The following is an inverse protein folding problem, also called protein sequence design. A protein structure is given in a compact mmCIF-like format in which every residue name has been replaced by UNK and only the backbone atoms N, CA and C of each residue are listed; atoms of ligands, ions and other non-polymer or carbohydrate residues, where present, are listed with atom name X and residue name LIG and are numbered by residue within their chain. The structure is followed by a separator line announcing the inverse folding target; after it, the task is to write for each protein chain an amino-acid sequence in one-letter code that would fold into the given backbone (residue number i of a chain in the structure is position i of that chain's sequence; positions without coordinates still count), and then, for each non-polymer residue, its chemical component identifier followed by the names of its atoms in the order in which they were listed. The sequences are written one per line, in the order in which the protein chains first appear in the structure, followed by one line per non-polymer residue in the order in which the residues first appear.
data_IF_363646041146
#
_entry.id   IF_363646041146
#
_cell.length_a   1.000
_cell.length_b   1.000
_cell.length_c   1.000
_cell.angle_alpha   90.00
_cell.angle_beta   90.00
_cell.angle_gamma   90.00
#
_symmetry.space_group_name_H-M   'P 1'
#
loop_
_entity.id
_entity.type
_entity.pdbx_description
1 polymer ?
#
# COMPACT_ATOMS: atom_id res chain seq x y z
N UNK A 1 -10.89 2.57 -20.47
CA UNK A 1 -9.71 1.93 -20.31
C UNK A 1 -8.30 3.10 -20.56
N UNK A 2 -8.91 4.49 -20.09
CA UNK A 2 -7.18 5.29 -20.32
C UNK A 2 -6.78 5.41 -18.90
N UNK A 3 -7.04 5.31 -17.89
CA UNK A 3 -6.65 5.42 -17.02
C UNK A 3 -5.39 4.56 -16.47
N UNK A 4 -4.55 3.72 -17.04
CA UNK A 4 -3.64 3.32 -16.93
C UNK A 4 -2.76 4.67 -16.43
N UNK A 5 -2.66 5.19 -15.87
CA UNK A 5 -1.50 5.99 -15.46
C UNK A 5 -0.92 5.02 -15.35
N UNK A 6 0.21 5.52 -16.56
CA UNK A 6 1.33 3.85 -17.36
C UNK A 6 1.94 3.97 -15.79
N UNK A 7 2.09 3.11 -15.30
CA UNK A 7 2.93 2.49 -14.06
C UNK A 7 4.66 2.47 -14.28
N UNK A 8 5.13 2.43 -15.67
CA UNK A 8 6.23 2.84 -15.95
C UNK A 8 6.81 4.28 -15.81
N UNK A 9 5.84 5.37 -15.92
CA UNK A 9 5.65 6.87 -14.71
C UNK A 9 6.08 6.67 -13.99
N UNK A 10 5.78 5.74 -12.79
CA UNK A 10 6.33 5.62 -11.42
C UNK A 10 7.86 5.37 -11.71
N UNK A 11 7.91 4.10 -12.23
CA UNK A 11 9.21 3.31 -12.49
C UNK A 11 10.03 4.57 -13.25
N UNK A 12 9.52 5.18 -14.14
CA UNK A 12 10.78 6.42 -14.68
C UNK A 12 10.58 7.65 -14.32
N UNK A 13 10.15 8.16 -12.39
CA UNK A 13 10.68 8.97 -11.90
C UNK A 13 9.60 10.33 -12.25
N UNK A 14 8.49 10.11 -11.96
CA UNK A 14 7.67 10.85 -12.45
C UNK A 14 6.19 10.35 -11.40
N UNK A 15 6.92 10.34 -10.29
CA UNK A 15 5.61 9.85 -9.22
C UNK A 15 5.06 11.12 -8.91
N UNK A 16 5.49 12.24 -9.23
CA UNK A 16 4.88 13.48 -8.59
C UNK A 16 3.40 13.71 -9.46
N UNK A 17 3.46 13.48 -10.75
CA UNK A 17 2.74 13.85 -11.74
C UNK A 17 1.54 12.43 -11.64
N UNK A 18 1.92 11.29 -11.30
CA UNK A 18 1.07 10.26 -10.95
C UNK A 18 0.15 10.69 -9.38
N UNK A 19 1.32 11.16 -8.21
CA UNK A 19 0.29 11.62 -7.31
C UNK A 19 -0.53 12.56 -7.42
N UNK A 20 -0.62 13.59 -8.25
CA UNK A 20 -1.20 14.79 -8.75
C UNK A 20 -2.48 14.42 -9.21
N UNK A 21 -2.63 13.23 -10.50
CA UNK A 21 -3.57 12.70 -10.82
C UNK A 21 -4.19 11.79 -10.09
N UNK A 22 -3.50 11.64 -9.07
CA UNK A 22 -4.12 10.43 -7.98
C UNK A 22 -5.51 10.87 -7.28
N UNK A 23 -5.05 12.60 -6.67
CA UNK A 23 -5.36 13.38 -5.89
C UNK A 23 -7.34 13.89 -6.37
N UNK A 24 -7.00 13.88 -7.44
CA UNK A 24 -8.22 14.17 -8.25
C UNK A 24 -9.19 13.07 -8.15
N UNK A 25 -8.89 12.28 -7.98
CA UNK A 25 -9.84 10.86 -7.75
C UNK A 25 -10.26 10.80 -6.43
N UNK A 26 -11.58 11.33 -5.91
CA UNK A 26 -11.82 11.20 -4.44
C UNK A 26 -12.40 9.73 -4.03
N UNK A 27 -12.34 8.18 -4.96
CA UNK A 27 -13.01 7.21 -4.63
C UNK A 27 -11.59 6.77 -3.54
N UNK A 28 -12.69 5.79 -2.89
CA UNK A 28 -12.36 5.31 -1.24
C UNK A 28 -12.73 4.04 -1.41
N UNK A 29 -13.41 3.44 -2.18
CA UNK A 29 -13.67 1.85 -3.02
C UNK A 29 -13.47 2.00 -3.77
N UNK A 30 -13.59 0.61 -4.34
CA UNK A 30 -13.43 -0.28 -5.76
C UNK A 30 -12.56 -0.15 -6.35
N UNK A 31 -11.34 -0.73 -5.30
CA UNK A 31 -9.68 -0.14 -5.10
C UNK A 31 -9.15 -1.76 -6.95
N UNK A 32 -10.29 -2.59 -6.17
CA UNK A 32 -9.17 -4.27 -6.75
C UNK A 32 -9.78 -3.96 -8.42
N UNK A 33 -10.12 -2.90 -8.88
CA UNK A 33 -10.09 -2.73 -10.49
C UNK A 33 -9.45 -1.27 -10.66
N UNK A 34 -9.09 -0.29 -9.53
CA UNK A 34 -9.10 1.18 -9.89
C UNK A 34 -7.62 0.93 -9.53
N UNK A 35 -6.60 1.98 -10.34
CA UNK A 35 -5.76 2.56 -10.04
C UNK A 35 -4.69 2.70 -8.76
N UNK A 36 -5.48 3.17 -7.87
CA UNK A 36 -5.44 2.97 -6.29
C UNK A 36 -4.83 1.94 -5.94
N UNK A 37 -5.77 0.55 -5.95
CA UNK A 37 -5.53 -0.42 -5.83
C UNK A 37 -4.17 -1.03 -6.24
N UNK A 38 -3.22 -0.83 -6.74
CA UNK A 38 -2.16 -0.66 -7.32
C UNK A 38 -0.86 0.55 -6.71
N UNK A 39 -1.42 1.93 -6.95
CA UNK A 39 0.00 2.55 -6.73
C UNK A 39 -0.21 3.37 -5.28
N UNK A 40 -1.60 3.26 -4.45
CA UNK A 40 -1.11 3.59 -3.20
C UNK A 40 -0.22 2.56 -2.24
N UNK A 41 -0.40 0.89 -2.53
CA UNK A 41 0.41 -0.11 -1.71
C UNK A 41 2.33 0.53 -2.40
N UNK A 42 2.16 0.60 -3.75
CA UNK A 42 3.58 0.80 -4.20
C UNK A 42 4.33 1.93 -3.70
N UNK A 43 3.48 2.91 -3.59
CA UNK A 43 4.28 4.21 -3.11
C UNK A 43 4.41 4.07 -1.57
N UNK A 44 3.61 3.36 -0.69
CA UNK A 44 3.78 2.99 0.55
C UNK A 44 5.33 1.77 0.91
N UNK A 45 5.67 1.33 0.01
CA UNK A 45 6.50 0.47 -0.09
C UNK A 45 7.79 1.25 -0.40
N UNK A 46 7.55 2.13 -1.69
CA UNK A 46 8.56 3.05 -2.08
C UNK A 46 9.15 3.79 -1.03
N UNK A 47 8.74 3.88 0.24
CA UNK A 47 8.82 5.00 0.96
C UNK A 47 10.10 4.06 2.34
N UNK A 48 9.85 2.87 1.71
CA UNK A 48 10.88 1.52 2.51
C UNK A 48 12.41 1.87 2.14
N UNK A 49 13.21 1.06 3.30
CA UNK A 49 14.37 1.22 2.77
C UNK A 49 14.74 -0.39 2.34
N UNK A 50 15.57 -0.70 0.92
CA UNK A 50 15.32 -2.23 0.14
C UNK A 50 15.91 -3.00 1.50
N UNK A 51 16.79 -2.59 2.49
CA UNK A 51 17.07 -3.78 3.41
C UNK A 51 15.95 -4.06 4.41
N UNK A 52 14.90 -2.86 4.44
CA UNK A 52 13.86 -3.34 5.94
C UNK A 52 12.46 -3.32 4.82
N UNK A 53 12.71 -4.10 3.65
CA UNK A 53 11.34 -4.95 3.10
C UNK A 53 10.94 -5.96 4.14
N UNK A 54 9.39 -6.36 4.65
CA UNK A 54 8.72 -7.36 5.49
C UNK A 54 8.29 -8.38 4.57
N UNK A 55 8.01 -9.30 4.63
CA UNK A 55 7.23 -10.47 3.93
C UNK A 55 6.02 -10.05 3.17
N UNK A 56 5.34 -9.33 4.30
CA UNK A 56 4.07 -9.16 3.65
C UNK A 56 4.23 -7.82 2.84
N UNK A 57 5.13 -6.92 2.94
CA UNK A 57 5.67 -6.57 1.51
C UNK A 57 5.99 -6.94 0.21
N UNK A 58 6.44 -7.98 0.14
CA UNK A 58 7.42 -8.82 -1.11
C UNK A 58 5.69 -9.48 -1.35
N UNK A 59 4.95 -10.04 -0.48
CA UNK A 59 3.69 -10.73 -1.33
C UNK A 59 3.07 -9.17 -1.80
N UNK A 60 2.86 -8.28 -1.75
CA UNK A 60 2.04 -7.12 -1.97
C UNK A 60 2.48 -6.82 -3.26
N UNK A 61 3.88 -6.69 -3.35
CA UNK A 61 4.56 -6.45 -4.29
C UNK A 61 4.77 -7.45 -5.56
N UNK A 62 4.43 -8.55 -4.98
CA UNK A 62 4.43 -9.95 -6.47
C UNK A 62 3.13 -9.45 -6.62
N UNK A 63 1.79 -9.32 -5.70
CA UNK A 63 0.51 -9.09 -6.56
C UNK A 63 0.61 -7.75 -7.27
N UNK A 64 1.22 -6.85 -7.21
CA UNK A 64 1.43 -5.54 -8.20
C UNK A 64 1.92 -6.05 -8.92
N UNK A 65 2.82 -6.55 -9.40
CA UNK A 65 3.85 -7.10 -10.47
C UNK A 65 3.26 -8.10 -11.34
N UNK A 66 2.59 -8.94 -11.07
CA UNK A 66 1.24 -9.72 -11.80
C UNK A 66 0.15 -9.21 -12.13
N UNK A 67 -0.26 -7.90 -11.40
CA UNK A 67 -1.41 -6.89 -12.25
C UNK A 67 -0.63 -6.04 -13.02
N UNK A 68 0.34 -5.66 -13.15
CA UNK A 68 1.22 -4.89 -14.39
C UNK A 68 1.58 -5.69 -15.33
N UNK A 69 1.06 -6.80 -15.94
CA UNK A 69 1.54 -7.43 -16.40
C UNK A 69 2.82 -7.89 -16.96
N UNK A 70 3.81 -7.66 -15.76
CA UNK A 70 4.90 -8.37 -15.65
C UNK A 70 4.78 -10.11 -15.19
N UNK A 71 4.60 -10.52 -16.80
CA UNK A 71 4.31 -12.15 -16.94
C UNK A 71 5.42 -13.24 -16.30
N UNK A 72 6.19 -12.72 -14.99
CA UNK A 72 7.01 -13.29 -14.98
C UNK A 72 6.63 -13.96 -13.57
N UNK A 73 6.78 -15.27 -13.57
CA UNK A 73 7.10 -15.71 -12.34
C UNK A 73 8.14 -15.41 -11.30
N UNK A 74 8.28 -14.33 -11.36
CA UNK A 74 9.62 -13.64 -10.38
C UNK A 74 9.38 -14.50 -9.15
N UNK A 75 10.62 -15.37 -8.92
CA UNK A 75 11.28 -15.63 -7.05
C UNK A 75 11.56 -14.09 -6.49
N UNK A 76 11.80 -14.69 -5.40
CA UNK A 76 11.98 -13.37 -4.39
C UNK A 76 12.82 -13.45 -4.76
N UNK A 77 14.28 -13.38 -5.32
CA UNK A 77 15.50 -12.66 -5.47
C UNK A 77 15.24 -11.39 -6.47
N UNK A 78 14.41 -12.25 -7.79
CA UNK A 78 14.19 -11.38 -8.63
C UNK A 78 13.28 -10.09 -8.38
N UNK A 79 12.65 -10.20 -7.55
CA UNK A 79 11.63 -9.25 -7.23
C UNK A 79 12.54 -8.34 -6.16
N UNK A 80 13.02 -8.68 -5.35
CA UNK A 80 14.20 -7.68 -4.39
C UNK A 80 15.28 -6.94 -5.73
N UNK A 81 16.02 -7.59 -6.53
CA UNK A 81 16.17 -6.68 -7.65
C UNK A 81 15.28 -5.62 -7.95
N UNK A 82 14.34 -6.21 -8.66
CA UNK A 82 13.12 -5.13 -9.55
C UNK A 82 13.00 -4.55 -8.61
N UNK A 83 12.73 -4.13 -7.13
CA UNK A 83 12.49 -3.58 -6.36
C UNK A 83 13.63 -2.40 -5.84
N UNK A 84 14.61 -3.07 -5.84
CA UNK A 84 15.75 -2.01 -5.65
C UNK A 84 16.29 -1.31 -6.87
N UNK A 85 16.05 -1.44 -7.97
CA UNK A 85 16.53 -1.04 -8.89
C UNK A 85 15.24 0.27 -8.92
N UNK A 86 13.86 -0.13 -8.81
CA UNK A 86 13.12 0.95 -8.72
C UNK A 86 13.18 2.00 -7.73
N UNK A 87 13.53 0.89 -6.18
CA UNK A 87 13.51 2.17 -5.30
C UNK A 87 14.69 3.22 -5.27
N UNK A 88 16.22 2.68 -5.78
CA UNK A 88 17.20 3.36 -6.22
C UNK A 88 16.68 4.65 -7.20
N UNK A 89 16.02 4.17 -8.17
CA UNK A 89 15.85 5.17 -9.10
C UNK A 89 15.01 6.62 -8.48
N UNK A 90 14.67 6.62 -7.71
CA UNK A 90 13.44 7.72 -6.74
C UNK A 90 14.12 8.16 -5.69
N UNK A 91 15.01 9.89 -5.81
CA UNK A 91 15.12 10.01 -4.54
C UNK A 91 14.01 11.06 -3.71
N UNK A 92 13.73 10.67 -2.67
CA UNK A 92 12.44 11.45 -2.06
C UNK A 92 13.05 12.31 -0.82
N UNK A 93 13.22 13.75 -1.49
CA UNK A 93 13.40 14.38 -0.30
C UNK A 93 12.34 14.41 1.39
N UNK A 94 13.11 14.93 2.26
CA UNK A 94 12.28 14.39 3.66
C UNK A 94 10.96 15.23 3.51
N UNK A 95 10.95 16.07 2.72
CA UNK A 95 9.19 16.49 2.51
C UNK A 95 8.28 15.72 1.76
N UNK A 96 9.16 15.55 0.71
CA UNK A 96 8.26 14.57 -0.10
C UNK A 96 7.78 13.13 0.60
N UNK A 97 9.07 12.50 1.28
CA UNK A 97 8.70 11.60 1.96
C UNK A 97 7.30 12.01 2.49
N UNK A 98 7.57 12.73 3.68
CA UNK A 98 6.49 13.00 4.49
C UNK A 98 5.19 13.30 3.95
N UNK A 99 5.29 13.91 3.13
CA UNK A 99 3.76 14.22 2.21
C UNK A 99 3.42 13.21 1.50
N UNK A 100 3.90 11.94 0.70
CA UNK A 100 3.66 10.90 0.24
C UNK A 100 3.48 9.91 1.52
N UNK A 101 3.93 9.95 2.28
CA UNK A 101 3.57 9.05 3.75
C UNK A 101 2.07 9.64 3.88
N UNK A 102 1.78 10.78 4.57
CA UNK A 102 0.22 11.22 4.95
C UNK A 102 -0.67 11.00 4.02
N UNK A 103 -0.08 11.21 2.43
CA UNK A 103 -1.26 11.10 1.82
C UNK A 103 -1.89 9.64 1.31
N UNK A 104 -0.80 8.77 0.99
CA UNK A 104 -0.86 7.37 1.16
C UNK A 104 -1.90 7.07 2.99
N UNK A 105 -1.47 7.41 3.74
CA UNK A 105 -1.98 7.19 5.35
C UNK A 105 -3.14 7.58 5.22
N UNK A 106 -3.65 9.12 4.66
CA UNK A 106 -5.22 9.50 4.67
C UNK A 106 -6.23 8.40 3.42
N UNK A 107 -5.62 8.52 2.39
CA UNK A 107 -6.33 7.04 1.68
C UNK A 107 -6.67 5.77 2.14
N UNK A 108 -5.37 5.28 3.04
CA UNK A 108 -5.90 3.73 3.53
C UNK A 108 -6.93 3.82 4.63
N UNK A 109 -6.58 5.12 5.60
CA UNK A 109 -7.62 5.41 6.10
C UNK A 109 -9.22 5.57 6.02
N UNK A 110 -9.17 6.51 5.13
CA UNK A 110 -10.38 6.57 4.96
C UNK A 110 -11.28 5.02 4.02
N UNK A 111 -10.41 4.97 2.95
CA UNK A 111 -10.83 2.62 2.69
C UNK A 111 -11.02 1.89 3.56
N UNK A 112 -10.14 1.68 4.55
CA UNK A 112 -10.63 0.99 5.13
C UNK A 112 -11.76 1.80 6.51
N UNK A 113 -11.61 2.66 7.06
CA UNK A 113 -13.69 3.47 7.29
C UNK A 113 -14.69 2.93 6.59
N UNK A 114 -15.07 2.91 4.96
CA UNK A 114 -15.99 3.15 4.06
C UNK A 114 -15.82 1.57 3.58
N UNK A 115 -15.04 0.56 3.91
CA UNK A 115 -15.58 -0.61 3.67
C UNK A 115 -15.58 -1.55 4.94
N UNK A 116 -15.19 -1.00 6.32
CA UNK A 116 -15.95 -1.68 7.13
C UNK A 116 -17.23 -1.01 7.91
N UNK A 117 -17.50 0.50 7.68
CA UNK A 117 -18.55 0.97 7.83
C UNK A 117 -20.30 0.33 7.62
N UNK A 118 -19.57 0.84 5.69
CA UNK A 118 -20.45 0.26 4.83
C UNK A 118 -20.56 -1.45 4.89
N UNK A 119 -20.47 -2.28 5.67
CA UNK A 119 -20.25 -3.76 5.82
C UNK A 119 -19.68 -4.72 4.50
N UNK A 120 -18.91 -3.97 3.67
CA UNK A 120 -18.20 -4.52 2.58
C UNK A 120 -17.23 -5.75 3.15
N UNK A 121 -17.97 -6.69 3.40
CA UNK A 121 -17.64 -7.85 3.84
C UNK A 121 -16.27 -8.44 2.95
N UNK A 122 -16.39 -8.64 1.66
CA UNK A 122 -15.79 -9.40 0.87
C UNK A 122 -14.64 -8.41 0.37
N UNK A 123 -14.42 -7.56 0.81
CA UNK A 123 -13.39 -6.64 1.22
C UNK A 123 -12.35 -6.48 2.47
N UNK A 124 -12.89 -7.12 3.29
CA UNK A 124 -12.65 -6.78 5.11
C UNK A 124 -10.66 -7.39 4.82
N UNK A 125 -10.66 -8.04 4.34
CA UNK A 125 -9.48 -8.83 4.12
C UNK A 125 -8.22 -7.62 3.80
N UNK A 126 -9.01 -6.99 2.24
CA UNK A 126 -7.82 -5.93 1.52
C UNK A 126 -7.88 -4.91 2.60
N UNK A 127 -8.46 -4.71 3.32
CA UNK A 127 -8.47 -3.55 4.55
C UNK A 127 -7.72 -3.94 5.27
N UNK A 128 -8.11 -5.12 5.83
CA UNK A 128 -6.81 -5.14 7.03
C UNK A 128 -5.45 -5.20 6.39
N UNK A 129 -4.97 -6.15 4.99
CA UNK A 129 -3.97 -6.04 4.25
C UNK A 129 -3.34 -4.54 4.22
N UNK A 130 -4.20 -3.26 3.95
CA UNK A 130 -3.75 -2.09 3.78
C UNK A 130 -3.17 -1.50 4.90
N UNK A 131 -3.87 -2.26 5.80
CA UNK A 131 -3.55 -1.33 7.02
C UNK A 131 -2.66 -1.97 7.62
N UNK A 132 -2.12 -3.26 7.70
CA UNK A 132 -1.32 -3.75 8.07
C UNK A 132 0.34 -2.79 7.44
N UNK A 133 0.07 -2.92 5.78
CA UNK A 133 1.15 -2.82 5.40
C UNK A 133 1.46 -0.93 5.75
N UNK A 134 0.59 -0.36 5.74
CA UNK A 134 1.19 1.41 6.69
C UNK A 134 1.51 1.02 8.14
N UNK A 135 1.26 0.20 8.20
CA UNK A 135 1.50 0.29 10.14
C UNK A 135 3.08 -0.44 9.59
N UNK A 136 3.16 -1.54 9.28
CA UNK A 136 4.84 -2.04 8.88
C UNK A 136 5.57 -0.89 8.41
N UNK A 137 5.32 0.04 7.25
CA UNK A 137 5.84 0.67 6.43
C UNK A 137 5.84 2.37 7.62
N UNK A 138 5.32 2.13 8.52
CA UNK A 138 5.16 3.39 9.52
C UNK A 138 6.56 3.27 10.18
N UNK A 139 6.60 1.82 10.62
CA UNK A 139 7.61 1.08 11.63
C UNK A 139 9.19 1.04 10.59
N UNK A 140 8.81 0.69 9.84
CA UNK A 140 10.12 0.81 8.73
C UNK A 140 11.04 2.24 8.26
N UNK A 141 9.85 3.08 8.57
CA UNK A 141 10.18 4.24 8.55
C UNK A 141 10.29 4.88 9.61
N UNK A 142 10.17 4.63 10.81
CA UNK A 142 10.22 5.34 11.72
C UNK A 142 9.70 6.33 12.56
N UNK A 143 8.48 5.85 12.01
CA UNK A 143 7.26 6.87 12.00
C UNK A 143 6.21 6.26 13.61
N UNK A 144 6.15 5.18 13.71
CA UNK A 144 5.58 4.22 14.87
C UNK A 144 7.08 3.46 15.72
N UNK A 145 6.34 2.67 16.64
CA UNK A 145 7.58 1.87 17.58
C UNK A 145 6.95 0.76 17.27
N UNK A 146 5.71 0.45 16.71
CA UNK A 146 5.62 -0.95 16.67
C UNK A 146 4.73 -0.94 14.94
N UNK A 147 5.50 -2.09 15.05
CA UNK A 147 4.97 -2.36 13.44
C UNK A 147 3.25 -2.71 13.08
N UNK A 148 2.62 -3.09 14.07
CA UNK A 148 1.14 -3.52 14.48
C UNK A 148 0.12 -1.73 14.85
N UNK A 149 1.23 -0.96 15.28
CA UNK A 149 0.12 0.15 16.30
C UNK A 149 -1.27 0.83 15.49
N UNK A 150 -0.66 0.86 13.69
CA UNK A 150 -1.74 1.33 13.05
C UNK A 150 -2.56 0.68 12.84
N UNK A 151 -2.46 -0.79 12.73
CA UNK A 151 -3.37 -1.83 12.33
C UNK A 151 -4.16 -1.88 13.84
N UNK A 152 -3.54 -1.56 14.48
CA UNK A 152 -4.26 -2.05 16.29
C UNK A 152 -5.64 -0.84 16.00
N UNK A 153 -4.81 0.49 15.94
CA UNK A 153 -5.90 1.52 15.98
C UNK A 153 -7.30 1.37 15.33
N UNK A 154 -6.54 0.75 13.83
CA UNK A 154 -7.89 0.59 13.21
C UNK A 154 -8.84 -0.63 14.02
N UNK A 155 -8.48 -1.65 14.05
CA UNK A 155 -9.13 -2.80 14.73
C UNK A 155 -9.90 -2.57 15.94
N UNK A 156 -9.43 -1.48 16.90
CA UNK A 156 -10.10 -0.65 18.22
C UNK A 156 -11.14 0.27 17.67
N UNK A 157 -10.81 1.19 16.44
CA UNK A 157 -11.92 1.80 15.69
C UNK A 157 -13.35 1.42 15.74
N UNK A 158 -12.91 -0.49 15.05
CA UNK A 158 -14.14 -1.23 14.73
C UNK A 158 -14.27 -2.56 15.73
N UNK A 159 -14.24 -2.12 17.09
CA UNK A 159 -14.52 -2.89 17.94
C UNK A 159 -16.05 -4.25 17.73
N UNK A 160 -16.97 -3.45 17.39
CA UNK A 160 -18.05 -4.39 16.94
C UNK A 160 -18.16 -4.97 15.64
N UNK A 161 -17.06 -4.81 14.80
CA UNK A 161 -17.11 -5.72 13.47
C UNK A 161 -16.25 -6.63 13.93
N UNK A 162 -16.72 -8.04 14.39
CA UNK A 162 -16.24 -9.19 14.77
C UNK A 162 -15.08 -9.92 13.76
N UNK A 163 -16.19 -9.40 12.24
CA UNK A 163 -15.74 -10.49 11.01
C UNK A 163 -14.32 -9.42 10.37
N UNK A 164 -14.16 -8.19 10.81
CA UNK A 164 -13.23 -7.32 9.89
C UNK A 164 -11.98 -7.68 11.29
N UNK A 165 -12.27 -7.59 11.98
CA UNK A 165 -11.21 -7.79 13.44
C UNK A 165 -10.29 -9.31 13.44
N UNK A 166 -11.21 -10.16 12.78
CA UNK A 166 -10.77 -12.15 12.24
C UNK A 166 -9.58 -11.50 11.57
N UNK A 167 -10.16 -10.98 10.25
CA UNK A 167 -8.74 -10.56 8.80
C UNK A 167 -7.82 -10.67 9.53
N UNK A 168 -7.43 -9.56 10.59
CA UNK A 168 -6.43 -8.90 11.45
C UNK A 168 -5.29 -10.36 12.03
N UNK A 169 -6.23 -11.38 12.66
CA UNK A 169 -5.65 -12.02 13.48
C UNK A 169 -5.33 -13.42 12.43
N UNK A 170 -5.78 -13.19 11.09
CA UNK A 170 -5.26 -14.24 10.04
C UNK A 170 -4.35 -13.60 9.26
N UNK A 171 -4.13 -12.63 8.88
CA UNK A 171 -2.64 -12.07 8.60
C UNK A 171 -1.23 -12.89 8.98
N UNK A 172 -0.15 -12.81 7.62
CA UNK A 172 0.73 -12.93 8.09
C UNK A 172 1.73 -12.42 9.18
N UNK A 173 2.62 -13.12 9.99
CA UNK A 173 3.28 -12.34 10.80
C UNK A 173 4.57 -11.99 10.70
#
# INVERSE_FOLDING_TARGET
MEFLVNYKSVINNQWNEVLEKLRKNKKSVGWTYDVKGIIVPLFLIMLVDVNRITPLMKDILKGIMRRLDYSMQLDDMELTEYYKLWRNSVDFTKEEHSELYNWCKNEVTNRVREIVSNKYRNAYLRAAEASQLLSEVAFCTGKTNSKDEIALMHKAEFTRHRSFRAEYDNLPK
#
